data_IF_741986150645
#
_entry.id   IF_741986150645
#
_cell.length_a   1.000
_cell.length_b   1.000
_cell.length_c   1.000
_cell.angle_alpha   90.00
_cell.angle_beta   90.00
_cell.angle_gamma   90.00
#
_symmetry.space_group_name_H-M   'P 1'
#
loop_
_entity.id
_entity.type
_entity.pdbx_description
1 polymer ?
#
# COMPACT_ATOMS: atom_id res chain seq x y z
N UNK A 1 -19.20 11.14 14.24
CA UNK A 1 -19.23 9.67 13.69
C UNK A 1 -19.06 9.13 11.84
N UNK A 2 -19.77 9.69 11.28
CA UNK A 2 -19.92 9.55 9.89
C UNK A 2 -18.43 10.47 8.83
N UNK A 3 -17.75 10.85 9.33
CA UNK A 3 -16.68 11.38 9.30
C UNK A 3 -15.31 10.36 9.61
N UNK A 4 -15.23 9.81 10.10
CA UNK A 4 -14.39 9.03 11.01
C UNK A 4 -14.11 7.40 10.12
N UNK A 5 -13.12 7.24 9.81
CA UNK A 5 -12.60 5.64 9.55
C UNK A 5 -13.19 4.64 10.63
N UNK A 6 -13.93 3.78 9.93
CA UNK A 6 -14.27 2.41 10.80
C UNK A 6 -12.88 1.77 11.46
N UNK A 7 -12.56 1.82 12.50
CA UNK A 7 -10.91 1.50 13.27
C UNK A 7 -11.65 -0.21 13.36
N UNK A 8 -12.77 -0.94 13.05
CA UNK A 8 -13.23 -2.31 13.20
C UNK A 8 -12.38 -3.27 12.26
N UNK A 9 -12.47 -2.45 11.06
CA UNK A 9 -11.97 -3.05 10.01
C UNK A 9 -10.64 -2.16 9.22
N UNK A 10 -9.88 -2.85 8.56
CA UNK A 10 -8.53 -2.61 7.82
C UNK A 10 -9.11 -1.62 6.74
N UNK A 11 -8.29 -0.89 6.21
CA UNK A 11 -8.57 0.02 5.51
C UNK A 11 -8.93 0.11 4.19
N UNK A 12 -8.15 -1.25 3.48
CA UNK A 12 -8.88 -1.98 2.22
C UNK A 12 -10.59 -2.22 2.09
N UNK A 13 -11.38 -2.41 3.65
CA UNK A 13 -12.28 -3.19 3.96
C UNK A 13 -13.41 -2.64 4.67
N UNK A 14 -13.41 -1.13 3.81
CA UNK A 14 -13.93 -0.01 4.95
C UNK A 14 -15.85 0.01 4.23
N UNK A 15 -15.72 -0.77 3.03
CA UNK A 15 -17.38 -1.12 3.12
C UNK A 15 -17.38 -2.33 2.72
N UNK A 16 -18.96 -2.25 2.84
CA UNK A 16 -19.65 -4.30 2.42
C UNK A 16 -19.14 -4.58 1.38
N UNK A 17 -18.97 -3.72 0.55
CA UNK A 17 -19.17 -4.34 -1.08
C UNK A 17 -17.25 -4.90 -1.14
N UNK A 18 -16.24 -3.81 -0.17
CA UNK A 18 -14.93 -3.84 -0.69
C UNK A 18 -14.83 -5.35 0.49
N UNK A 19 -15.53 -5.91 1.21
CA UNK A 19 -15.39 -6.89 2.24
C UNK A 19 -15.86 -7.82 1.88
N UNK A 20 -17.01 -8.20 0.83
CA UNK A 20 -17.49 -9.08 0.16
C UNK A 20 -16.26 -9.85 -1.27
N UNK A 21 -15.97 -8.49 -1.52
CA UNK A 21 -14.55 -8.59 -3.10
C UNK A 21 -13.79 -9.56 -1.86
N UNK A 22 -12.65 -8.75 -0.93
CA UNK A 22 -11.72 -9.49 -0.29
C UNK A 22 -12.10 -11.00 -0.06
N UNK A 23 -12.97 -11.15 0.42
CA UNK A 23 -13.92 -12.67 1.25
C UNK A 23 -13.58 -13.46 -0.24
N UNK A 24 -14.33 -13.26 -1.75
CA UNK A 24 -14.45 -13.70 -2.90
C UNK A 24 -13.10 -14.04 -3.40
N UNK A 25 -12.13 -13.20 -3.68
CA UNK A 25 -10.81 -13.40 -3.54
C UNK A 25 -10.19 -14.21 -2.98
N UNK A 26 -9.74 -14.13 -1.78
CA UNK A 26 -9.27 -15.10 -1.10
C UNK A 26 -9.97 -16.66 -0.99
N UNK A 27 -11.23 -16.76 -1.22
CA UNK A 27 -11.83 -18.26 -1.56
C UNK A 27 -11.12 -18.51 -2.70
N UNK A 28 -11.25 -18.23 -3.56
CA UNK A 28 -10.61 -18.57 -5.48
C UNK A 28 -9.34 -18.45 -4.84
N UNK A 29 -8.53 -17.69 -4.40
CA UNK A 29 -6.94 -18.12 -3.93
C UNK A 29 -7.16 -19.57 -3.32
N UNK A 30 -7.96 -19.75 -1.96
CA UNK A 30 -7.75 -21.26 -1.50
C UNK A 30 -7.89 -21.94 -2.50
N UNK A 31 -8.90 -22.00 -3.10
CA UNK A 31 -9.48 -23.27 -4.23
C UNK A 31 -8.45 -23.39 -5.31
N UNK A 32 -7.67 -22.57 -5.37
CA UNK A 32 -7.13 -22.66 -6.53
C UNK A 32 -5.02 -23.29 -6.10
N UNK A 33 -4.87 -22.73 -4.51
CA UNK A 33 -3.77 -22.96 -4.04
C UNK A 33 -3.77 -24.77 -3.44
N UNK A 34 -5.55 -25.31 -3.38
CA UNK A 34 -5.79 -26.83 -2.67
C UNK A 34 -5.37 -27.38 -4.09
N UNK A 35 -6.50 -26.98 -5.30
CA UNK A 35 -6.02 -27.49 -6.54
C UNK A 35 -4.95 -27.88 -7.06
N UNK A 36 -3.85 -26.80 -6.83
CA UNK A 36 -2.04 -26.95 -7.27
C UNK A 36 -1.92 -27.79 -6.46
N UNK A 37 -1.58 -28.07 -4.97
CA UNK A 37 -1.13 -29.06 -4.30
C UNK A 37 -1.57 -30.22 -4.69
N UNK A 38 -3.00 -30.34 -4.56
CA UNK A 38 -3.37 -32.07 -4.95
C UNK A 38 -2.68 -32.40 -6.29
N UNK A 39 -2.75 -31.22 -7.55
CA UNK A 39 -2.14 -32.05 -8.38
C UNK A 39 -0.45 -31.82 -8.80
N UNK A 40 0.36 -31.44 -7.20
CA UNK A 40 1.44 -31.68 -7.18
C UNK A 40 2.73 -30.77 -8.05
N UNK A 41 1.53 -29.33 -8.42
CA UNK A 41 2.21 -28.33 -9.04
C UNK A 41 2.82 -27.63 -7.86
N UNK A 42 2.22 -27.09 -6.63
CA UNK A 42 2.96 -27.23 -5.58
C UNK A 42 3.16 -27.46 -4.64
N UNK A 43 4.63 -27.42 -4.54
CA UNK A 43 5.60 -28.48 -3.13
C UNK A 43 6.05 -27.21 -2.39
N UNK A 44 6.27 -27.73 -0.91
CA UNK A 44 6.52 -27.15 0.15
C UNK A 44 7.34 -26.02 -0.16
N UNK A 45 8.37 -26.07 -1.02
CA UNK A 45 9.53 -25.11 -1.06
C UNK A 45 8.80 -23.84 -2.91
N UNK A 46 7.82 -24.01 -3.43
CA UNK A 46 7.37 -23.46 -4.41
C UNK A 46 6.00 -22.62 -3.38
N UNK A 47 5.38 -23.08 -2.51
CA UNK A 47 4.72 -22.73 -1.23
C UNK A 47 5.35 -21.14 -0.66
N UNK A 48 6.86 -21.44 -0.45
CA UNK A 48 7.18 -20.25 0.33
C UNK A 48 7.66 -19.01 -1.00
N UNK A 49 7.42 -19.60 -2.58
CA UNK A 49 7.60 -18.44 -3.38
C UNK A 49 6.43 -17.98 -3.60
N UNK A 50 5.54 -18.61 -3.79
CA UNK A 50 3.99 -18.11 -4.34
C UNK A 50 3.03 -17.57 -2.98
N UNK A 51 3.42 -17.99 -1.91
CA UNK A 51 2.80 -17.65 -0.89
C UNK A 51 1.78 -18.42 -0.45
N UNK A 52 0.85 -18.22 0.54
CA UNK A 52 -0.59 -18.84 0.76
C UNK A 52 -1.71 -18.02 0.60
N UNK A 53 -2.82 -18.24 0.47
CA UNK A 53 -4.20 -17.28 0.19
C UNK A 53 -4.14 -16.20 1.25
N UNK A 54 -4.31 -15.43 0.81
CA UNK A 54 -4.01 -13.80 1.45
C UNK A 54 -5.33 -12.94 0.81
N UNK A 55 -5.90 -12.01 1.81
CA UNK A 55 -6.46 -10.94 1.79
C UNK A 55 -5.89 -10.01 0.89
N UNK A 56 -4.54 -9.33 1.03
CA UNK A 56 -3.57 -8.49 0.58
C UNK A 56 -2.75 -8.73 0.12
N UNK A 57 -2.19 -8.83 -0.96
CA UNK A 57 -1.06 -8.55 -1.88
C UNK A 57 -0.07 -7.98 -0.86
N UNK A 58 -0.38 -7.04 -0.31
CA UNK A 58 0.63 -5.72 -0.16
C UNK A 58 0.61 -6.07 1.23
N UNK A 59 2.04 -5.68 2.71
CA UNK A 59 1.90 -5.01 3.89
C UNK A 59 1.07 -3.52 3.85
N UNK A 60 0.53 -3.06 4.69
CA UNK A 60 0.20 -2.41 4.76
C UNK A 60 1.11 -0.60 5.30
N UNK A 61 2.26 -0.97 5.96
CA UNK A 61 3.05 -0.50 5.38
C UNK A 61 4.11 -0.81 5.46
N UNK A 62 5.27 -0.38 4.44
CA UNK A 62 6.30 -0.63 3.96
C UNK A 62 7.23 0.42 3.81
N UNK A 63 8.57 0.00 3.98
CA UNK A 63 9.74 1.31 3.72
C UNK A 63 9.27 2.01 2.40
N UNK A 64 9.10 1.24 1.60
CA UNK A 64 8.42 2.33 0.13
C UNK A 64 7.51 3.19 0.33
N UNK A 65 6.60 2.62 1.27
CA UNK A 65 5.49 4.05 1.39
C UNK A 65 5.56 4.72 2.64
N UNK A 66 6.70 4.50 3.86
CA UNK A 66 7.31 5.81 4.42
C UNK A 66 8.04 6.67 3.73
N UNK A 67 8.81 6.06 2.92
CA UNK A 67 9.51 6.78 1.38
C UNK A 67 8.30 7.86 0.79
N UNK A 68 7.19 7.35 0.29
CA UNK A 68 6.33 7.71 -0.46
C UNK A 68 5.66 8.85 0.42
N UNK A 69 5.04 8.56 1.53
CA UNK A 69 4.75 9.37 2.22
C UNK A 69 5.32 10.64 2.77
N UNK A 70 6.64 10.38 2.84
CA UNK A 70 8.13 11.36 3.75
C UNK A 70 8.38 12.08 2.38
N UNK A 71 8.55 11.50 1.46
CA UNK A 71 9.66 12.42 0.22
C UNK A 71 10.12 13.95 0.64
N UNK A 72 8.84 14.95 0.92
CA UNK A 72 8.84 15.82 1.01
C UNK A 72 10.25 16.50 2.35
N UNK A 73 10.70 15.44 2.92
CA UNK A 73 11.43 16.03 3.89
C UNK A 73 12.92 15.11 3.68
N UNK A 74 13.65 15.80 4.22
CA UNK A 74 15.37 15.40 4.40
C UNK A 74 15.02 14.29 5.56
N UNK A 75 15.97 12.85 5.65
CA UNK A 75 16.59 12.37 4.72
C UNK A 75 15.86 11.38 3.60
N UNK A 76 14.54 11.49 3.81
CA UNK A 76 13.79 10.51 2.96
C UNK A 76 13.44 10.70 1.47
N UNK A 77 14.06 12.50 0.86
CA UNK A 77 14.17 13.11 -0.58
C UNK A 77 14.75 12.53 -1.15
N UNK A 78 16.27 12.09 -0.58
CA UNK A 78 17.43 11.70 -1.05
C UNK A 78 16.94 9.85 -0.92
N UNK A 79 16.54 9.59 -0.02
CA UNK A 79 16.47 7.79 0.01
C UNK A 79 14.98 7.46 -1.25
N UNK A 80 14.26 8.50 -0.83
CA UNK A 80 13.32 8.26 -2.39
C UNK A 80 13.91 8.30 -3.94
N UNK A 81 14.87 9.40 -4.30
CA UNK A 81 15.74 9.12 -5.57
C UNK A 81 16.64 8.42 -5.59
N UNK A 82 17.21 8.11 -4.54
CA UNK A 82 18.16 7.03 -4.16
C UNK A 82 17.45 5.41 -4.63
N UNK A 83 16.29 5.12 -4.16
CA UNK A 83 15.00 4.20 -4.19
C UNK A 83 14.61 3.94 -6.14
N UNK A 84 14.51 5.02 -6.41
CA UNK A 84 14.23 5.20 -8.11
C UNK A 84 15.25 5.63 -8.78
N UNK A 85 16.42 4.91 -8.89
CA UNK A 85 17.78 5.25 -9.73
C UNK A 85 18.09 6.58 -10.34
N UNK A 86 18.27 7.30 -8.87
CA UNK A 86 19.05 8.69 -8.80
C UNK A 86 18.28 9.77 -9.26
N UNK A 87 16.71 9.14 -9.48
CA UNK A 87 15.66 10.14 -10.43
C UNK A 87 14.13 10.55 -9.09
N UNK A 88 13.46 11.22 -9.48
CA UNK A 88 11.93 11.39 -8.98
C UNK A 88 11.41 10.18 -9.66
N UNK A 89 10.60 9.81 -8.83
CA UNK A 89 9.11 9.28 -9.41
C UNK A 89 8.36 9.66 -10.72
N UNK A 90 7.85 8.86 -11.59
CA UNK A 90 6.48 9.74 -11.85
C UNK A 90 5.77 10.60 -10.93
N UNK A 91 5.43 11.87 -11.48
CA UNK A 91 4.64 12.88 -10.74
C UNK A 91 3.27 12.08 -10.31
N UNK A 92 2.85 11.54 -11.68
CA UNK A 92 1.20 10.57 -10.65
C UNK A 92 1.17 9.31 -10.09
N UNK A 93 2.69 9.44 -9.76
CA UNK A 93 2.79 8.34 -8.94
C UNK A 93 3.11 8.51 -7.60
N UNK A 94 3.48 9.76 -7.63
CA UNK A 94 3.70 10.37 -5.87
C UNK A 94 2.68 10.85 -4.87
N UNK A 95 3.10 11.09 -3.93
CA UNK A 95 2.52 11.07 -3.10
C UNK A 95 1.74 13.06 -2.92
N UNK A 96 0.94 13.50 -3.83
CA UNK A 96 0.36 14.42 -3.87
C UNK A 96 -0.91 15.19 -3.60
N UNK A 97 -2.06 14.64 -3.25
CA UNK A 97 -2.97 14.70 -2.48
C UNK A 97 -3.46 13.50 -1.25
N UNK A 98 -4.22 14.52 -0.04
CA UNK A 98 -4.39 13.39 0.57
C UNK A 98 -5.90 12.76 0.22
N UNK A 99 -6.52 13.22 -0.45
CA UNK A 99 -7.82 12.02 -1.07
C UNK A 99 -7.54 10.96 -1.56
N UNK A 100 -6.82 11.04 -2.53
CA UNK A 100 -6.18 10.80 -3.70
C UNK A 100 -5.57 9.20 -3.41
N UNK A 101 -4.59 9.34 -2.40
CA UNK A 101 -3.93 8.63 -1.49
C UNK A 101 -4.68 7.43 -0.69
N UNK A 102 -5.99 8.23 0.05
CA UNK A 102 -6.85 7.73 0.72
C UNK A 102 -7.99 6.60 0.33
N UNK A 103 -8.48 7.16 -1.08
CA UNK A 103 -9.45 6.55 -2.19
C UNK A 103 -8.30 5.27 -2.32
N UNK A 104 -7.07 5.67 -3.04
CA UNK A 104 -6.25 4.63 -3.38
C UNK A 104 -6.23 3.41 -2.34
N UNK A 105 -5.94 3.74 -1.02
CA UNK A 105 -5.54 3.12 -0.05
C UNK A 105 -6.80 2.10 0.21
N UNK A 106 -7.91 2.66 -0.17
CA UNK A 106 -9.18 1.65 0.54
C UNK A 106 -9.50 0.77 -1.05
N UNK A 107 -8.12 0.73 -1.87
CA UNK A 107 -8.70 -0.60 -2.69
C UNK A 107 -7.68 -1.73 -2.22
N UNK A 108 -7.94 -2.81 -2.71
CA UNK A 108 -7.38 -4.34 -2.61
C UNK A 108 -6.04 -4.27 -2.89
N UNK A 109 -5.71 -3.38 -3.67
CA UNK A 109 -4.27 -3.78 -4.64
C UNK A 109 -2.93 -3.09 -3.90
N UNK A 110 -4.04 -1.95 -3.01
CA UNK A 110 -2.49 -0.82 -1.91
C UNK A 110 -3.46 -0.72 -0.42
N UNK A 111 -2.95 -1.56 0.23
CA UNK A 111 -3.41 -1.00 1.61
C UNK A 111 -2.76 -0.17 2.52
N UNK A 112 -2.60 1.04 2.00
CA UNK A 112 -1.28 2.00 2.52
C UNK A 112 -2.11 2.60 3.71
N UNK A 113 -1.24 2.15 4.96
CA UNK A 113 -1.85 2.73 6.23
C UNK A 113 -0.92 4.07 6.49
N UNK A 114 -1.42 5.03 7.41
CA UNK A 114 -0.54 6.60 7.61
C UNK A 114 0.49 5.83 8.76
N UNK A 115 1.84 6.69 8.61
CA UNK A 115 3.03 6.75 9.15
C UNK A 115 2.71 8.01 10.36
N UNK A 116 3.03 7.43 11.51
CA UNK A 116 2.68 8.48 12.65
C UNK A 116 3.16 10.25 12.66
N UNK A 117 3.81 10.46 11.74
CA UNK A 117 4.48 11.72 11.26
C UNK A 117 3.15 12.66 10.52
N UNK A 118 2.20 12.24 10.04
CA UNK A 118 1.40 12.15 9.39
C UNK A 118 0.10 13.23 10.49
N UNK A 119 0.20 12.70 12.00
CA UNK A 119 -0.99 13.21 12.70
C UNK A 119 0.11 13.67 13.38
N UNK A 120 1.55 14.38 13.08
CA UNK A 120 2.14 15.46 14.34
C UNK A 120 3.08 16.11 13.62
N UNK A 121 3.83 15.68 12.25
CA UNK A 121 4.02 16.69 11.64
C UNK A 121 3.83 17.18 10.45
N UNK A 122 3.75 18.69 10.25
CA UNK A 122 2.86 19.12 9.00
C UNK A 122 3.82 19.62 7.80
N UNK A 123 5.27 19.79 8.26
CA UNK A 123 6.52 19.51 7.17
C UNK A 123 6.32 18.88 6.34
N UNK A 124 5.39 17.57 6.90
CA UNK A 124 5.40 15.52 6.01
C UNK A 124 4.62 16.62 4.25
N UNK A 125 3.80 17.57 5.06
CA UNK A 125 3.08 18.22 3.44
C UNK A 125 3.41 19.09 2.72
N UNK A 126 4.27 19.95 3.30
CA UNK A 126 5.55 21.17 2.72
C UNK A 126 6.17 20.93 1.57
N UNK A 127 6.30 21.27 0.33
CA UNK A 127 7.60 21.26 -0.15
C UNK A 127 8.37 22.93 -0.31
N UNK A 128 9.49 22.39 0.95
CA UNK A 128 10.05 23.46 1.30
C UNK A 128 11.74 23.40 0.60
N UNK A 129 12.08 22.39 -0.33
CA UNK A 129 13.39 21.88 -0.90
C UNK A 129 13.61 22.82 -2.38
N UNK A 130 12.67 23.39 -2.46
CA UNK A 130 12.64 23.90 -3.88
C UNK A 130 12.83 22.90 -5.32
N UNK A 131 12.84 22.36 -4.80
CA UNK A 131 13.31 20.70 -6.17
C UNK A 131 12.34 20.19 -6.61
N UNK A 132 12.69 20.37 -8.19
CA UNK A 132 11.02 20.25 -9.07
C UNK A 132 10.77 18.60 -8.56
N UNK A 133 9.27 18.79 -8.65
CA UNK A 133 8.78 17.69 -8.43
C UNK A 133 7.99 16.65 -9.79
N UNK A 134 7.92 17.73 -10.85
CA UNK A 134 7.45 17.38 -11.63
C UNK A 134 5.89 17.50 -12.05
N UNK A 135 5.46 17.22 -13.12
CA UNK A 135 4.13 17.30 -13.41
C UNK A 135 2.98 16.44 -13.66
#
# INVERSE_FOLDING_TARGET
PDTFRDLTWPIGAQTPAAQAELRTKHKEQERAFEMQMRMGILDETLRIITGTPHHYGTFYLNPGFVLWFLFRQEPFLRLHVELNDGKFDHADRMFHDIKAAYLSSTKASEVKELPPELYCNPEVLRHNSGVDLGT
#
